data_IF_896039495476
#
_entry.id   IF_896039495476
#
_cell.length_a   1.000
_cell.length_b   1.000
_cell.length_c   1.000
_cell.angle_alpha   90.00
_cell.angle_beta   90.00
_cell.angle_gamma   90.00
#
_symmetry.space_group_name_H-M   'P 1'
#
loop_
_entity.id
_entity.type
_entity.pdbx_description
1 polymer ?
#
# COMPACT_ATOMS: atom_id res chain seq x y z
N UNK A 1 -48.80 -17.51 -48.58
CA UNK A 1 -47.77 -19.14 -49.11
C UNK A 1 -46.87 -17.67 -49.58
N UNK A 2 -45.66 -17.45 -49.02
CA UNK A 2 -44.19 -17.41 -49.51
C UNK A 2 -44.23 -16.12 -50.37
N UNK A 3 -43.32 -14.92 -49.58
CA UNK A 3 -42.28 -14.52 -50.22
C UNK A 3 -41.05 -13.77 -49.63
N UNK A 4 -39.97 -14.79 -50.38
CA UNK A 4 -38.61 -14.70 -49.91
C UNK A 4 -37.90 -13.38 -50.31
N UNK A 5 -37.23 -12.49 -48.73
CA UNK A 5 -35.92 -11.74 -49.83
C UNK A 5 -35.33 -11.24 -48.87
N UNK A 6 -33.99 -12.14 -48.75
CA UNK A 6 -32.86 -12.08 -48.03
C UNK A 6 -32.35 -10.04 -48.08
N UNK A 7 -32.18 -10.43 -46.67
CA UNK A 7 -31.39 -9.04 -46.57
C UNK A 7 -30.21 -9.45 -46.12
N UNK A 8 -28.80 -9.07 -46.28
CA UNK A 8 -27.97 -9.33 -45.75
C UNK A 8 -27.02 -8.06 -45.58
N UNK A 9 -26.13 -7.77 -44.30
CA UNK A 9 -25.48 -6.18 -44.08
C UNK A 9 -25.21 -5.46 -43.22
N UNK A 10 -24.90 -5.05 -42.01
CA UNK A 10 -23.65 -5.12 -41.91
C UNK A 10 -23.01 -4.79 -40.22
N UNK A 11 -22.45 -5.25 -39.64
CA UNK A 11 -22.02 -4.66 -38.59
C UNK A 11 -21.39 -3.34 -38.84
N UNK A 12 -21.88 -2.34 -37.46
CA UNK A 12 -21.29 -1.41 -36.73
C UNK A 12 -21.04 -1.74 -35.17
N UNK A 13 -19.86 -2.40 -34.90
CA UNK A 13 -19.21 -2.60 -33.67
C UNK A 13 -18.46 -0.76 -33.50
N UNK A 14 -19.06 0.19 -33.12
CA UNK A 14 -18.84 1.48 -32.77
C UNK A 14 -17.66 1.19 -31.79
N UNK A 15 -16.23 1.25 -32.36
CA UNK A 15 -15.20 1.46 -31.25
C UNK A 15 -14.80 2.68 -30.20
N UNK A 16 -14.75 2.69 -29.21
CA UNK A 16 -14.21 4.00 -28.59
C UNK A 16 -13.08 4.27 -28.83
N UNK A 17 -12.81 5.37 -29.73
CA UNK A 17 -10.99 5.71 -29.82
C UNK A 17 -11.28 6.68 -28.62
N UNK A 18 -9.65 6.47 -27.71
CA UNK A 18 -9.62 7.00 -26.66
C UNK A 18 -8.55 8.06 -27.06
N UNK A 19 -8.52 9.35 -27.86
CA UNK A 19 -7.86 10.23 -27.94
C UNK A 19 -7.23 10.12 -27.02
N UNK A 20 -5.74 9.96 -26.83
CA UNK A 20 -4.85 10.39 -26.09
C UNK A 20 -4.56 11.91 -26.61
N UNK A 21 -5.13 12.80 -25.92
CA UNK A 21 -4.31 14.07 -26.49
C UNK A 21 -3.21 14.59 -25.42
N UNK A 22 -1.89 14.57 -25.94
CA UNK A 22 -0.94 15.04 -25.94
C UNK A 22 -0.86 15.94 -25.01
N UNK A 23 -0.85 16.66 -23.98
CA UNK A 23 -0.86 17.91 -23.50
C UNK A 23 0.83 18.39 -23.62
N UNK A 24 0.66 19.82 -23.12
CA UNK A 24 1.76 20.63 -24.11
C UNK A 24 3.17 20.57 -23.10
N UNK A 25 4.24 20.11 -23.65
CA UNK A 25 5.47 19.76 -23.21
C UNK A 25 6.04 21.47 -22.92
N UNK A 26 6.43 20.61 -21.59
CA UNK A 26 6.97 22.28 -20.47
C UNK A 26 8.42 21.74 -20.92
N UNK A 27 8.59 23.16 -20.93
CA UNK A 27 10.44 23.81 -21.46
C UNK A 27 11.07 23.27 -20.65
N UNK A 28 12.61 22.49 -21.15
CA UNK A 28 13.69 22.71 -20.53
C UNK A 28 14.37 23.99 -20.53
N UNK A 29 14.89 24.29 -19.20
CA UNK A 29 15.77 25.07 -18.52
C UNK A 29 15.23 25.65 -16.81
N UNK A 30 15.99 25.49 -15.90
CA UNK A 30 16.18 25.26 -14.26
C UNK A 30 17.46 25.39 -14.10
N UNK A 31 18.06 26.08 -14.38
CA UNK A 31 19.38 26.36 -13.75
C UNK A 31 19.40 27.02 -12.92
N UNK A 32 18.65 26.22 -11.08
CA UNK A 32 19.04 26.71 -10.07
C UNK A 32 20.27 26.57 -9.86
N UNK A 33 21.09 27.61 -9.13
CA UNK A 33 22.38 27.38 -8.58
C UNK A 33 22.36 27.43 -7.04
N UNK A 34 22.54 25.95 -6.78
CA UNK A 34 22.56 25.28 -5.49
C UNK A 34 23.96 24.92 -4.89
N UNK A 35 24.51 26.05 -4.20
CA UNK A 35 25.56 26.61 -3.31
C UNK A 35 26.56 25.10 -2.16
N UNK A 36 27.33 24.88 -2.62
CA UNK A 36 27.92 24.03 -2.17
C UNK A 36 28.21 23.73 0.10
N UNK A 37 27.01 23.14 0.02
CA UNK A 37 27.05 23.05 1.92
C UNK A 37 27.44 21.61 1.73
N UNK A 38 28.62 21.41 2.14
CA UNK A 38 29.17 20.52 3.11
C UNK A 38 28.55 19.78 3.27
N UNK A 39 28.35 18.00 3.09
CA UNK A 39 28.71 16.70 3.73
C UNK A 39 28.81 17.26 5.49
N UNK A 40 27.93 16.77 5.75
CA UNK A 40 27.53 16.55 7.54
C UNK A 40 27.15 14.91 7.54
N UNK A 41 28.13 14.42 7.54
CA UNK A 41 28.26 13.02 8.08
C UNK A 41 27.51 12.87 9.54
N UNK A 42 26.25 12.85 9.97
CA UNK A 42 25.78 12.22 10.92
C UNK A 42 26.12 11.05 11.45
N UNK A 43 26.12 10.34 12.43
CA UNK A 43 26.34 9.20 12.52
C UNK A 43 25.51 8.21 11.79
N UNK A 44 26.41 7.56 10.90
CA UNK A 44 25.42 6.32 10.24
C UNK A 44 24.88 5.51 11.14
N UNK A 45 23.59 6.08 11.15
CA UNK A 45 22.89 4.45 11.21
C UNK A 45 23.54 3.55 9.96
N UNK A 46 23.97 2.56 9.90
CA UNK A 46 23.60 1.42 8.85
C UNK A 46 22.45 1.45 8.45
N UNK A 47 22.49 1.53 7.14
CA UNK A 47 20.98 1.04 6.73
C UNK A 47 20.62 -0.38 7.33
N UNK A 48 19.65 -0.27 8.26
CA UNK A 48 18.79 -1.36 8.47
C UNK A 48 18.64 -2.54 7.66
N UNK A 49 18.77 -2.46 6.61
CA UNK A 49 18.69 -3.07 5.04
C UNK A 49 18.65 -4.54 4.95
N UNK A 50 18.19 -5.13 6.49
CA UNK A 50 18.11 -6.52 6.84
C UNK A 50 16.81 -7.11 7.12
N UNK A 51 15.94 -6.60 6.78
CA UNK A 51 14.50 -7.14 7.23
C UNK A 51 14.51 -8.68 6.99
N UNK A 52 14.52 -9.23 5.78
CA UNK A 52 14.41 -10.93 5.86
C UNK A 52 15.75 -11.37 5.83
N UNK A 53 16.98 -10.82 5.37
CA UNK A 53 17.95 -11.57 5.31
C UNK A 53 18.27 -11.25 6.55
N UNK A 54 18.72 -10.60 7.58
CA UNK A 54 19.50 -10.36 8.95
C UNK A 54 18.26 -11.60 9.65
N UNK A 55 17.20 -11.26 9.92
CA UNK A 55 16.48 -12.67 10.25
C UNK A 55 17.04 -14.06 9.78
N UNK A 56 17.56 -14.40 8.87
CA UNK A 56 17.70 -15.66 8.10
C UNK A 56 19.08 -15.98 8.33
N UNK A 57 20.02 -14.67 9.14
CA UNK A 57 21.42 -15.26 9.30
C UNK A 57 21.48 -15.73 11.06
N UNK A 58 20.35 -14.54 11.64
CA UNK A 58 20.52 -14.36 13.08
C UNK A 58 19.36 -15.83 13.58
N UNK A 59 18.92 -16.14 12.82
CA UNK A 59 17.82 -17.61 12.99
C UNK A 59 18.26 -18.86 12.55
N UNK A 60 19.55 -18.37 11.48
CA UNK A 60 19.75 -19.93 11.09
C UNK A 60 19.23 -20.80 10.64
N UNK A 61 18.12 -19.95 9.50
CA UNK A 61 17.05 -20.84 9.03
C UNK A 61 17.51 -21.82 8.12
N UNK A 62 16.77 -23.13 7.63
CA UNK A 62 17.07 -24.36 6.45
C UNK A 62 16.63 -23.36 5.65
N UNK A 63 16.79 -24.43 4.16
CA UNK A 63 16.60 -23.85 2.59
C UNK A 63 14.99 -24.27 2.84
N UNK A 64 14.35 -24.76 3.11
CA UNK A 64 13.03 -25.03 3.51
C UNK A 64 12.26 -24.53 4.38
N UNK A 65 12.85 -24.13 5.50
CA UNK A 65 12.31 -23.06 6.36
C UNK A 65 11.94 -21.96 5.66
N UNK A 66 13.16 -21.66 5.01
CA UNK A 66 13.15 -19.73 4.51
C UNK A 66 12.05 -20.41 2.73
N UNK A 67 11.88 -20.81 2.30
CA UNK A 67 11.00 -21.50 1.28
C UNK A 67 9.64 -21.29 1.83
N UNK A 68 9.07 -21.94 2.76
CA UNK A 68 8.40 -21.71 3.29
C UNK A 68 7.29 -20.50 4.11
N UNK A 69 8.31 -19.51 4.54
CA UNK A 69 8.22 -18.20 4.96
C UNK A 69 8.47 -17.22 3.86
N UNK A 70 9.25 -17.76 2.79
CA UNK A 70 8.52 -16.83 1.55
C UNK A 70 7.39 -16.88 0.74
N UNK A 71 6.83 -18.07 0.67
CA UNK A 71 5.58 -18.79 0.33
C UNK A 71 4.34 -17.70 1.10
N UNK A 72 4.58 -18.22 2.56
CA UNK A 72 3.49 -17.39 3.75
C UNK A 72 3.86 -16.02 2.82
N UNK A 73 4.95 -15.26 3.15
CA UNK A 73 5.04 -14.01 2.51
C UNK A 73 4.26 -13.45 1.71
N UNK A 74 4.21 -14.47 0.44
CA UNK A 74 3.66 -13.77 -0.83
C UNK A 74 2.40 -14.01 -0.75
N UNK A 75 1.90 -15.08 0.07
CA UNK A 75 0.40 -15.09 0.20
C UNK A 75 -0.38 -13.80 1.05
N UNK A 76 0.80 -13.63 2.54
CA UNK A 76 0.48 -12.77 3.31
C UNK A 76 -0.09 -11.12 2.43
N UNK A 77 1.03 -11.03 1.39
CA UNK A 77 0.86 -9.73 0.56
C UNK A 77 0.00 -9.83 -0.23
N UNK A 78 -0.94 -10.71 -0.63
CA UNK A 78 -1.68 -10.94 -1.17
C UNK A 78 -3.29 -10.07 -0.94
N UNK A 79 -3.29 -10.76 0.67
CA UNK A 79 -4.34 -10.92 1.63
C UNK A 79 -4.59 -9.04 2.21
N UNK A 80 -3.30 -8.73 2.09
CA UNK A 80 -2.76 -6.97 2.50
C UNK A 80 -3.37 -6.28 1.32
N UNK A 81 -2.98 -6.54 0.13
CA UNK A 81 -3.45 -5.91 -0.80
C UNK A 81 -4.86 -5.72 -1.22
N UNK A 82 -5.68 -7.32 -0.94
CA UNK A 82 -6.95 -6.95 -1.14
C UNK A 82 -7.79 -6.33 -0.29
N UNK A 83 -6.98 -6.18 1.38
CA UNK A 83 -7.40 -5.30 2.32
C UNK A 83 -7.24 -3.76 2.49
N UNK A 84 -6.13 -3.81 1.85
CA UNK A 84 -5.67 -2.07 1.39
C UNK A 84 -6.69 -1.62 0.16
N UNK A 85 -6.53 -2.22 -1.15
CA UNK A 85 -7.65 -1.69 -1.69
C UNK A 85 -9.37 -1.94 -1.21
N UNK A 86 -9.91 -2.69 -0.54
CA UNK A 86 -10.74 -2.48 -0.15
C UNK A 86 -11.26 -1.39 1.39
N UNK A 87 -9.91 -0.58 1.93
CA UNK A 87 -10.03 0.28 2.54
C UNK A 87 -10.10 1.67 1.56
N UNK A 88 -9.54 1.50 0.88
CA UNK A 88 -9.40 3.00 0.09
C UNK A 88 -10.37 3.07 -0.85
N UNK A 89 -11.26 2.10 -1.39
CA UNK A 89 -12.45 2.06 -1.21
C UNK A 89 -13.62 2.84 -0.78
N UNK A 90 -13.88 1.89 0.55
CA UNK A 90 -14.37 2.54 1.41
C UNK A 90 -14.57 4.26 2.23
N UNK A 91 -13.03 4.55 1.95
CA UNK A 91 -12.28 5.93 2.18
C UNK A 91 -12.92 6.78 1.10
N UNK A 92 -12.83 6.51 -0.27
CA UNK A 92 -13.78 7.09 -1.56
C UNK A 92 -14.89 7.06 -1.56
N UNK A 93 -15.88 6.24 -1.08
CA UNK A 93 -17.10 6.48 -0.99
C UNK A 93 -17.57 7.18 0.36
N UNK A 94 -16.82 6.73 1.40
CA UNK A 94 -16.87 8.18 2.83
C UNK A 94 -16.92 9.43 2.00
N UNK A 95 -15.81 9.58 1.59
CA UNK A 95 -15.46 11.24 0.76
C UNK A 95 -16.33 11.65 0.27
N UNK A 96 -16.92 11.00 -0.86
CA UNK A 96 -17.92 11.24 -1.62
C UNK A 96 -19.38 11.38 -0.88
N UNK A 97 -19.69 10.60 0.13
CA UNK A 97 -21.15 10.59 0.43
C UNK A 97 -20.78 11.78 1.29
N UNK A 98 -20.18 12.52 2.21
CA UNK A 98 -20.26 13.49 3.34
C UNK A 98 -19.58 14.87 2.28
N UNK A 99 -19.24 14.52 1.20
CA UNK A 99 -19.17 15.65 0.13
C UNK A 99 -20.41 16.17 -0.69
N UNK A 100 -21.08 15.54 -0.44
CA UNK A 100 -22.26 15.46 -1.20
C UNK A 100 -23.23 16.37 -1.12
N UNK A 101 -24.13 17.06 -1.21
CA UNK A 101 -24.86 17.96 -1.39
C UNK A 101 -26.33 18.08 -0.42
N UNK A 102 -26.17 16.63 -0.60
CA UNK A 102 -27.62 16.36 0.93
C UNK A 102 -26.75 14.66 1.39
N UNK A 103 -25.99 14.69 2.42
CA UNK A 103 -25.42 13.68 3.05
C UNK A 103 -26.48 12.85 3.65
N UNK A 104 -26.50 11.68 3.13
CA UNK A 104 -26.78 10.24 3.73
C UNK A 104 -26.18 10.23 5.35
N UNK A 105 -26.68 10.31 6.22
CA UNK A 105 -26.45 9.61 7.96
C UNK A 105 -26.21 8.24 8.01
N UNK A 106 -27.36 7.16 7.47
CA UNK A 106 -27.03 6.04 7.35
C UNK A 106 -26.44 5.37 7.02
N UNK A 107 -26.41 6.18 5.57
CA UNK A 107 -25.07 5.38 4.60
C UNK A 107 -23.51 5.81 5.55
N UNK A 108 -23.63 7.32 5.67
CA UNK A 108 -22.17 7.40 6.39
C UNK A 108 -21.77 6.41 7.81
N UNK A 109 -22.64 6.17 8.68
CA UNK A 109 -22.73 5.27 9.87
C UNK A 109 -21.93 3.38 9.30
N UNK A 110 -22.72 3.34 7.60
CA UNK A 110 -22.33 1.91 7.11
C UNK A 110 -21.07 1.70 6.98
N UNK A 111 -20.55 3.25 6.30
CA UNK A 111 -19.45 3.28 5.63
C UNK A 111 -18.40 3.05 7.09
N UNK A 112 -18.86 3.62 8.02
CA UNK A 112 -17.66 3.88 9.31
C UNK A 112 -17.47 1.85 9.68
N UNK A 113 -18.46 1.69 9.62
CA UNK A 113 -18.98 0.05 10.09
C UNK A 113 -17.65 -0.85 9.59
N UNK A 114 -18.22 -0.69 8.03
CA UNK A 114 -17.32 -1.43 7.27
C UNK A 114 -16.00 -1.35 7.30
N UNK A 115 -15.51 0.09 7.31
CA UNK A 115 -13.92 0.27 7.14
C UNK A 115 -13.62 -0.41 8.68
N UNK A 116 -14.49 0.05 9.57
CA UNK A 116 -14.32 -0.16 10.95
C UNK A 116 -13.94 -2.44 10.89
N UNK A 117 -14.60 -2.70 10.44
CA UNK A 117 -14.26 -4.24 9.97
C UNK A 117 -13.21 -4.71 9.13
N UNK A 118 -13.25 -4.09 8.12
CA UNK A 118 -11.87 -4.00 7.55
C UNK A 118 -10.58 -3.89 8.22
N UNK A 119 -10.56 -2.70 9.21
CA UNK A 119 -9.24 -3.04 10.42
C UNK A 119 -9.75 -3.38 11.11
N UNK A 120 -9.87 -4.53 11.50
CA UNK A 120 -10.12 -5.60 12.52
C UNK A 120 -9.66 -6.83 11.62
N UNK A 121 -10.18 -7.37 10.01
CA UNK A 121 -10.10 -7.94 9.14
C UNK A 121 -7.87 -7.93 9.17
N UNK A 122 -7.52 -7.04 8.80
CA UNK A 122 -6.05 -6.46 8.59
C UNK A 122 -5.54 -6.27 9.92
N UNK A 123 -6.37 -6.78 11.48
CA UNK A 123 -5.36 -7.14 12.60
C UNK A 123 -5.36 -8.32 12.58
N UNK A 124 -6.65 -9.31 12.40
CA UNK A 124 -6.26 -10.70 12.55
C UNK A 124 -5.60 -11.33 11.41
N UNK A 125 -5.65 -10.82 10.26
CA UNK A 125 -4.40 -11.00 9.48
C UNK A 125 -2.78 -10.80 9.66
N UNK A 126 -2.29 -9.66 10.42
CA UNK A 126 -1.26 -9.82 10.90
C UNK A 126 -1.08 -10.97 12.00
N UNK A 127 -2.05 -10.89 13.09
CA UNK A 127 -1.99 -12.09 13.99
C UNK A 127 -1.55 -13.20 13.51
N UNK A 128 -2.36 -13.98 12.79
CA UNK A 128 -2.17 -15.25 11.49
C UNK A 128 -0.77 -14.98 11.10
N UNK A 129 -0.25 -14.32 10.27
CA UNK A 129 0.95 -14.32 9.84
C UNK A 129 1.92 -14.03 11.05
N UNK A 130 1.33 -13.89 11.75
CA UNK A 130 2.77 -14.00 13.43
C UNK A 130 3.25 -15.15 12.91
N UNK A 131 1.86 -16.21 13.82
CA UNK A 131 1.13 -17.63 14.03
C UNK A 131 1.90 -18.11 13.07
N UNK A 132 1.78 -17.87 12.09
CA UNK A 132 2.36 -18.81 10.61
C UNK A 132 4.20 -18.64 10.93
N UNK A 133 4.04 -17.76 10.44
CA UNK A 133 5.57 -17.41 10.91
C UNK A 133 6.42 -18.15 11.67
N UNK A 134 5.66 -17.97 12.88
CA UNK A 134 6.31 -18.91 14.50
C UNK A 134 5.97 -20.42 14.35
N UNK A 135 5.05 -21.13 13.63
CA UNK A 135 4.99 -22.15 12.92
C UNK A 135 6.29 -22.96 12.57
N UNK A 136 6.88 -22.45 11.62
CA UNK A 136 7.75 -22.51 10.66
C UNK A 136 9.42 -22.84 11.60
N UNK A 137 9.31 -22.30 12.74
CA UNK A 137 10.72 -21.83 13.99
C UNK A 137 10.82 -23.06 14.41
N UNK A 138 11.70 -23.88 14.73
CA UNK A 138 12.28 -24.51 16.32
C UNK A 138 11.84 -23.62 17.59
N UNK A 139 11.60 -24.59 18.44
CA UNK A 139 11.60 -23.82 19.89
C UNK A 139 12.84 -23.01 20.09
N UNK A 140 14.29 -23.51 19.58
CA UNK A 140 15.82 -22.85 19.76
C UNK A 140 15.93 -21.63 19.15
N UNK A 141 14.71 -21.43 17.75
CA UNK A 141 14.76 -20.76 17.13
C UNK A 141 13.70 -19.61 17.83
N UNK A 142 12.88 -20.09 18.20
CA UNK A 142 11.90 -18.84 18.85
C UNK A 142 12.23 -18.09 20.16
N UNK A 143 13.03 -19.11 20.82
CA UNK A 143 14.00 -18.50 22.47
C UNK A 143 14.96 -17.20 21.78
N UNK A 144 15.25 -17.08 20.52
CA UNK A 144 16.35 -16.43 19.49
C UNK A 144 15.72 -15.31 18.71
N UNK A 145 14.28 -15.27 18.78
CA UNK A 145 13.80 -13.84 17.90
C UNK A 145 12.76 -13.24 18.99
N UNK A 146 13.79 -12.27 18.79
CA UNK A 146 13.32 -11.20 19.27
C UNK A 146 12.29 -10.18 18.83
N UNK A 147 10.93 -10.53 19.29
CA UNK A 147 9.50 -10.18 18.89
C UNK A 147 9.74 -7.97 18.42
N UNK A 148 10.56 -8.04 19.33
CA UNK A 148 10.38 -6.32 19.52
C UNK A 148 11.21 -5.92 18.23
N UNK A 149 12.10 -6.32 18.09
CA UNK A 149 13.04 -5.83 16.98
C UNK A 149 12.46 -6.69 15.85
N UNK A 150 11.64 -8.00 15.18
CA UNK A 150 10.73 -7.98 14.42
C UNK A 150 9.57 -6.86 14.45
N UNK A 151 9.07 -6.59 14.89
CA UNK A 151 7.79 -6.02 14.98
C UNK A 151 8.59 -4.12 14.45
N UNK A 152 9.63 -4.13 14.78
CA UNK A 152 10.31 -2.27 14.42
C UNK A 152 10.46 -2.61 13.07
N UNK A 153 11.06 -3.77 12.54
CA UNK A 153 11.55 -4.28 11.40
C UNK A 153 10.54 -4.41 10.55
N UNK A 154 9.14 -4.64 10.84
CA UNK A 154 7.83 -4.52 10.03
C UNK A 154 7.16 -3.03 10.01
N UNK A 155 7.47 -2.27 10.84
CA UNK A 155 6.94 -1.20 11.77
C UNK A 155 7.30 -0.12 11.27
N UNK A 156 7.67 0.30 10.19
CA UNK A 156 8.02 1.39 9.81
C UNK A 156 9.31 1.64 9.30
N UNK A 157 9.94 1.91 8.19
CA UNK A 157 10.79 3.29 8.08
C UNK A 157 9.93 4.31 7.64
N UNK A 158 9.58 4.94 9.10
CA UNK A 158 8.59 6.01 9.08
C UNK A 158 7.92 6.93 10.62
N UNK A 159 9.68 6.96 10.96
CA UNK A 159 9.53 7.41 12.13
C UNK A 159 10.84 8.56 12.89
N UNK A 160 11.20 9.41 11.91
CA UNK A 160 12.37 9.80 11.54
C UNK A 160 11.97 11.53 11.53
N UNK A 161 11.26 12.66 12.52
CA UNK A 161 10.75 13.54 11.37
C UNK A 161 11.21 14.17 10.58
N UNK A 162 10.54 14.30 9.38
CA UNK A 162 10.45 15.74 8.43
C UNK A 162 9.22 16.17 7.82
N UNK A 163 8.58 16.43 9.15
CA UNK A 163 7.16 16.99 9.82
C UNK A 163 7.48 18.22 10.49
N UNK A 164 8.65 18.62 9.81
CA UNK A 164 9.30 19.83 10.82
C UNK A 164 9.78 20.89 9.53
N UNK A 165 9.46 21.70 9.18
CA UNK A 165 10.23 22.65 8.14
C UNK A 165 9.39 23.45 6.94
N UNK A 166 8.01 23.73 7.29
CA UNK A 166 6.96 24.75 6.82
C UNK A 166 5.97 25.10 7.30
N UNK A 167 7.17 26.23 8.31
CA UNK A 167 6.18 27.60 8.63
C UNK A 167 6.65 28.20 7.60
N UNK A 168 5.41 28.60 6.52
CA UNK A 168 5.59 29.67 5.82
C UNK A 168 3.89 29.92 4.91
N UNK A 169 3.39 30.78 5.58
CA UNK A 169 1.79 30.96 4.98
C UNK A 169 1.45 30.58 3.52
N UNK A 170 0.01 30.56 4.04
CA UNK A 170 -0.98 30.67 2.83
C UNK A 170 -2.38 30.90 3.22
N UNK A 171 -3.18 32.01 2.68
CA UNK A 171 -4.64 32.61 3.76
C UNK A 171 -5.32 31.58 3.92
N UNK A 172 -6.00 31.87 4.71
CA UNK A 172 -7.10 31.08 5.03
C UNK A 172 -8.24 31.35 4.40
N UNK A 173 -8.85 30.81 3.71
CA UNK A 173 -10.62 31.14 2.96
C UNK A 173 -11.16 29.52 3.37
N UNK A 174 -12.97 30.54 3.28
CA UNK A 174 -13.98 30.00 3.99
C UNK A 174 -13.94 28.98 3.17
#
# INVERSE_FOLDING_TARGET
MAKILTLIMALLFTQLTFAQNGGPKMSANGKGNGGPHAQANGPHHEPRGGGMMALMTDLNLTKEQLQTLKELKQKQAERQLKNRNQQSELRLQFQNEISSKKPDDKKIDELIDQMGENMKTTLRERVQSLKDFKSVLTKEQLEKLDMQQFFDGQGGGMGGGMRGGRAGGGPGGF
#
